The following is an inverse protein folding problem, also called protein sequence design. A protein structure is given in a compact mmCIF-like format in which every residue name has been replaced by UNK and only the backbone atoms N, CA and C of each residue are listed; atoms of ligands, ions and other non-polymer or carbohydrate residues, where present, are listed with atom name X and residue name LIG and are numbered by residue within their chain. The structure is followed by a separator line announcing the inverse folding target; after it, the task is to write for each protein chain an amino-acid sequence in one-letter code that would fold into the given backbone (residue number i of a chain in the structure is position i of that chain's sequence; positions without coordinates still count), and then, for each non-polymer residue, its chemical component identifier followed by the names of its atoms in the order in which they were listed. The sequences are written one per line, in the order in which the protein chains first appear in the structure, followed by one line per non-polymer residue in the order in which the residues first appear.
data_IF_040951481527
#
_entry.id   IF_040951481527
#
_cell.length_a   1.000
_cell.length_b   1.000
_cell.length_c   1.000
_cell.angle_alpha   90.00
_cell.angle_beta   90.00
_cell.angle_gamma   90.00
#
_symmetry.space_group_name_H-M   'P 1'
#
loop_
_entity.id
_entity.type
_entity.pdbx_description
1 polymer ?
#
# COMPACT_ATOMS: atom_id res chain seq x y z
N UNK A 1 8.99 2.92 -6.51
CA UNK A 1 9.10 1.66 -5.76
C UNK A 1 7.67 2.15 -4.81
N UNK A 2 6.91 0.74 -4.49
CA UNK A 2 5.23 1.82 -3.90
C UNK A 2 6.21 1.25 -2.66
N UNK A 3 5.56 2.07 -1.45
CA UNK A 3 5.76 2.30 -0.37
C UNK A 3 5.35 1.04 0.68
N UNK A 4 4.25 0.61 0.14
CA UNK A 4 3.41 -0.74 0.46
C UNK A 4 4.51 -2.23 0.76
N UNK A 5 5.13 -2.22 -0.38
CA UNK A 5 6.25 -3.46 -0.40
C UNK A 5 7.11 -3.26 0.35
N UNK A 6 7.56 -1.82 1.03
CA UNK A 6 8.66 -1.41 1.68
C UNK A 6 8.45 -1.61 3.22
N UNK A 7 6.91 -1.56 3.55
CA UNK A 7 6.16 -1.68 4.53
C UNK A 7 6.55 -3.13 5.07
N UNK A 8 6.21 -4.12 4.31
CA UNK A 8 5.75 -5.32 4.67
C UNK A 8 7.59 -5.93 4.45
N UNK A 9 8.38 -5.75 3.77
CA UNK A 9 10.16 -6.03 3.90
C UNK A 9 10.37 -5.21 5.62
N UNK A 10 10.14 -4.21 6.15
CA UNK A 10 10.47 -3.77 7.31
C UNK A 10 9.42 -4.97 8.54
N UNK A 11 8.50 -5.33 8.32
CA UNK A 11 8.01 -6.04 8.92
C UNK A 11 8.49 -7.67 8.70
N UNK A 12 8.93 -7.83 7.75
CA UNK A 12 9.82 -9.01 7.96
C UNK A 12 10.53 -9.06 9.14
N UNK A 13 11.91 -7.75 8.64
CA UNK A 13 12.90 -7.31 9.36
C UNK A 13 12.53 -7.47 11.13
N UNK A 14 11.16 -6.91 11.35
CA UNK A 14 11.25 -6.48 12.96
C UNK A 14 10.78 -7.85 13.05
N UNK A 15 9.44 -9.36 12.18
CA UNK A 15 9.71 -10.03 12.78
C UNK A 15 10.92 -11.10 13.20
N UNK A 16 12.32 -11.17 11.76
CA UNK A 16 13.29 -11.44 12.42
C UNK A 16 14.10 -10.62 13.43
N UNK A 17 14.46 -9.72 13.93
CA UNK A 17 14.60 -9.32 15.26
C UNK A 17 14.12 -9.95 16.63
N UNK A 18 13.17 -9.84 16.21
CA UNK A 18 12.20 -10.77 17.55
C UNK A 18 12.41 -12.21 17.60
N UNK A 19 12.60 -12.79 16.56
CA UNK A 19 13.27 -13.98 17.10
C UNK A 19 14.29 -13.87 17.25
N UNK A 20 15.55 -13.14 17.18
CA UNK A 20 16.65 -13.17 17.53
C UNK A 20 16.45 -12.86 18.79
N UNK A 21 15.31 -11.95 19.35
CA UNK A 21 15.44 -11.15 20.98
C UNK A 21 14.74 -12.61 21.57
N UNK A 22 14.14 -13.59 21.16
CA UNK A 22 13.72 -14.96 21.61
C UNK A 22 14.76 -15.99 21.90
N UNK A 23 15.60 -15.87 21.31
CA UNK A 23 16.88 -16.46 21.13
C UNK A 23 17.92 -16.22 22.48
N UNK A 24 17.71 -14.71 22.25
CA UNK A 24 18.77 -14.01 23.37
C UNK A 24 18.31 -13.90 24.29
N UNK A 25 16.75 -14.33 24.75
CA UNK A 25 15.81 -14.61 25.74
C UNK A 25 16.46 -15.19 26.93
N UNK A 26 16.44 -16.38 25.89
CA UNK A 26 16.51 -17.77 26.59
C UNK A 26 18.05 -18.66 26.63
N UNK A 27 19.06 -17.62 26.51
CA UNK A 27 20.56 -17.72 26.90
C UNK A 27 20.42 -17.62 28.06
N UNK A 28 21.63 -18.53 28.77
CA UNK A 28 22.38 -17.69 30.35
C UNK A 28 22.89 -16.07 30.07
N UNK A 29 22.57 -15.57 31.18
CA UNK A 29 23.19 -14.35 31.16
C UNK A 29 24.44 -14.14 32.10
N UNK A 30 25.48 -13.96 31.71
CA UNK A 30 26.77 -13.36 32.84
C UNK A 30 26.66 -12.55 32.92
N UNK A 31 26.22 -11.76 34.29
CA UNK A 31 26.75 -10.32 34.53
C UNK A 31 28.42 -10.08 35.52
N UNK A 32 28.83 -8.98 35.44
CA UNK A 32 29.77 -8.66 36.56
C UNK A 32 29.20 -7.47 37.14
N UNK A 33 29.42 -8.14 38.54
CA UNK A 33 28.82 -6.78 39.42
C UNK A 33 30.11 -6.20 40.43
N UNK A 34 30.42 -5.25 40.51
CA UNK A 34 31.14 -4.51 41.38
C UNK A 34 30.33 -3.64 42.39
N UNK A 35 30.54 -3.72 43.97
CA UNK A 35 29.48 -3.23 44.84
C UNK A 35 30.43 -2.43 45.77
N UNK A 36 30.56 -1.09 46.04
CA UNK A 36 31.01 -0.59 47.25
C UNK A 36 30.26 0.14 48.40
N UNK A 37 30.05 -0.02 49.31
CA UNK A 37 30.18 0.51 50.58
C UNK A 37 30.84 0.91 51.40
N UNK A 38 30.67 1.85 52.70
CA UNK A 38 31.08 2.41 53.69
C UNK A 38 30.24 2.10 55.19
N UNK A 39 29.90 1.19 55.87
CA UNK A 39 29.26 0.82 56.81
C UNK A 39 30.11 0.66 58.26
N UNK A 40 29.38 0.54 59.32
CA UNK A 40 29.72 0.00 60.55
C UNK A 40 28.87 -0.92 61.20
N UNK A 41 29.15 -2.35 61.30
CA UNK A 41 30.52 -3.20 60.62
C UNK A 41 30.30 -3.26 59.68
N UNK A 42 31.99 -3.26 58.99
CA UNK A 42 32.01 -3.37 57.37
C UNK A 42 31.93 -5.01 56.96
N UNK A 43 32.73 -5.36 56.15
CA UNK A 43 32.99 -6.67 56.07
C UNK A 43 33.29 -7.59 57.08
N UNK A 44 34.23 -7.19 57.86
CA UNK A 44 33.95 -8.04 59.43
C UNK A 44 32.84 -7.62 60.42
N UNK A 45 32.08 -8.41 60.83
CA UNK A 45 31.22 -8.30 61.45
C UNK A 45 32.18 -7.97 62.68
N UNK A 46 33.22 -8.61 63.08
CA UNK A 46 33.75 -8.79 64.58
C UNK A 46 34.72 -7.29 65.07
N UNK A 47 34.41 -6.29 63.82
CA UNK A 47 34.74 -5.30 64.50
C UNK A 47 33.98 -3.91 64.60
N UNK A 48 34.22 -3.28 65.24
CA UNK A 48 32.80 -2.10 65.39
C UNK A 48 33.54 -0.52 65.52
N UNK A 49 34.25 -0.69 63.94
CA UNK A 49 34.44 0.49 63.09
C UNK A 49 33.84 0.70 61.61
N UNK A 50 33.78 2.12 61.51
CA UNK A 50 33.35 2.34 60.12
C UNK A 50 34.51 1.57 59.12
N UNK A 51 34.11 1.43 57.58
CA UNK A 51 35.53 0.59 56.80
C UNK A 51 34.61 0.68 55.79
N UNK A 52 35.28 1.37 54.74
CA UNK A 52 35.31 1.07 53.31
C UNK A 52 34.96 -0.93 53.32
N UNK A 53 34.58 -1.20 52.13
CA UNK A 53 34.20 -2.26 51.45
C UNK A 53 34.04 -2.55 49.94
N UNK A 54 34.50 -3.45 49.32
CA UNK A 54 33.55 -3.62 47.88
C UNK A 54 33.96 -5.44 47.79
N UNK A 55 32.91 -5.64 47.14
CA UNK A 55 32.56 -7.12 46.37
C UNK A 55 32.64 -6.79 45.06
N UNK A 56 33.31 -7.46 44.18
CA UNK A 56 33.06 -7.94 43.20
C UNK A 56 32.83 -9.53 42.95
N UNK A 57 32.09 -9.69 41.92
CA UNK A 57 31.69 -11.12 41.47
C UNK A 57 31.20 -10.91 40.37
N UNK A 58 30.87 -12.26 39.93
CA UNK A 58 29.91 -12.84 38.66
C UNK A 58 29.42 -13.34 38.83
N UNK A 59 28.00 -13.02 38.14
CA UNK A 59 26.74 -13.88 38.70
C UNK A 59 26.15 -14.60 37.14
N UNK A 60 25.95 -15.73 37.31
CA UNK A 60 25.49 -16.50 36.29
C UNK A 60 23.84 -16.26 36.51
N UNK A 61 23.11 -16.07 35.77
CA UNK A 61 21.46 -16.19 35.82
C UNK A 61 20.98 -17.03 34.44
N UNK A 62 19.93 -17.92 34.38
CA UNK A 62 19.62 -18.71 33.93
C UNK A 62 17.94 -18.79 33.98
N UNK A 63 16.97 -18.32 32.71
CA UNK A 63 15.64 -18.97 33.42
C UNK A 63 15.36 -19.96 32.15
N UNK A 64 15.08 -21.08 33.06
CA UNK A 64 14.55 -22.42 32.43
C UNK A 64 13.24 -22.36 32.47
N UNK A 65 12.41 -21.54 32.96
CA UNK A 65 10.76 -21.51 32.73
C UNK A 65 10.48 -21.52 31.49
N UNK A 66 11.21 -20.34 30.56
CA UNK A 66 11.13 -19.70 28.97
C UNK A 66 11.55 -20.96 28.35
N UNK A 67 12.46 -22.35 28.40
CA UNK A 67 12.68 -22.76 27.58
C UNK A 67 11.33 -23.88 26.88
N UNK A 68 10.26 -24.04 27.97
CA UNK A 68 8.98 -24.38 27.88
C UNK A 68 8.17 -24.06 26.80
N UNK A 69 7.90 -22.87 26.35
CA UNK A 69 7.11 -22.02 25.89
C UNK A 69 7.51 -21.77 24.52
N UNK A 70 9.18 -21.81 24.52
CA UNK A 70 9.87 -21.00 23.84
C UNK A 70 10.02 -21.94 21.87
N UNK A 71 9.46 -23.02 22.09
CA UNK A 71 8.91 -23.83 21.00
C UNK A 71 7.80 -22.99 19.86
N UNK A 72 6.63 -23.15 21.12
CA UNK A 72 5.22 -22.33 20.45
C UNK A 72 5.70 -20.86 20.11
N UNK A 73 6.45 -19.83 21.00
CA UNK A 73 6.93 -18.44 20.87
C UNK A 73 7.67 -18.45 19.25
N UNK A 74 8.52 -19.35 19.17
CA UNK A 74 9.00 -19.31 17.64
C UNK A 74 8.13 -20.15 16.54
N UNK A 75 7.49 -20.79 16.64
CA UNK A 75 6.24 -21.14 15.63
C UNK A 75 5.20 -20.16 15.46
N UNK A 76 4.72 -19.44 16.75
CA UNK A 76 4.12 -18.30 16.37
C UNK A 76 4.50 -17.33 15.34
N UNK A 77 6.30 -16.77 16.11
CA UNK A 77 6.86 -15.74 14.76
C UNK A 77 6.86 -16.50 13.74
N UNK A 78 7.30 -17.39 13.02
CA UNK A 78 7.02 -18.15 11.76
C UNK A 78 5.95 -17.69 11.25
N UNK A 79 4.34 -18.04 11.88
CA UNK A 79 3.28 -18.32 11.22
C UNK A 79 2.67 -16.36 10.95
N UNK A 80 3.47 -15.46 11.82
CA UNK A 80 3.37 -14.58 11.69
C UNK A 80 4.23 -14.06 10.18
N UNK A 81 5.20 -14.54 10.42
CA UNK A 81 6.12 -13.86 8.90
C UNK A 81 5.37 -14.73 7.80
N UNK A 82 4.68 -15.56 7.93
CA UNK A 82 3.91 -16.41 6.88
C UNK A 82 2.98 -15.50 6.17
N UNK A 83 2.04 -15.23 7.71
CA UNK A 83 0.65 -14.01 7.51
C UNK A 83 1.29 -13.11 6.42
N UNK A 84 2.01 -12.15 6.71
CA UNK A 84 2.59 -10.86 6.41
C UNK A 84 3.06 -11.48 4.71
N UNK A 85 3.98 -12.21 4.57
CA UNK A 85 4.04 -13.07 3.01
C UNK A 85 2.66 -13.14 2.06
N UNK A 86 1.88 -13.59 3.29
CA UNK A 86 -0.11 -13.71 2.32
C UNK A 86 0.05 -12.49 1.64
N UNK A 87 0.07 -11.63 2.97
CA UNK A 87 -0.72 -10.46 2.80
C UNK A 87 0.07 -9.85 1.49
N UNK A 88 1.42 -9.53 1.37
CA UNK A 88 2.12 -9.09 0.23
C UNK A 88 1.27 -9.32 -0.99
N UNK A 89 1.54 -10.95 -1.17
CA UNK A 89 0.89 -11.58 -2.14
C UNK A 89 -0.43 -11.11 -2.74
N UNK A 90 -1.48 -11.16 -1.82
CA UNK A 90 -2.79 -10.89 -1.75
C UNK A 90 -2.68 -9.12 -2.16
N UNK A 91 -1.52 -8.84 -1.68
CA UNK A 91 -1.88 -7.04 -2.32
C UNK A 91 -1.54 -7.20 -3.64
N UNK A 92 0.56 -7.92 -4.20
CA UNK A 92 0.23 -8.00 -5.35
C UNK A 92 -0.14 -8.54 -6.48
N UNK A 93 -1.43 -9.62 -6.51
CA UNK A 93 -2.70 -10.39 -6.74
C UNK A 93 -3.67 -8.91 -7.14
N UNK A 94 -3.47 -8.27 -6.18
CA UNK A 94 -4.91 -7.21 -6.40
C UNK A 94 -4.43 -6.10 -7.09
N UNK A 95 -3.35 -5.43 -6.86
CA UNK A 95 -2.60 -4.53 -7.52
C UNK A 95 -2.59 -4.79 -9.14
N UNK A 96 -2.41 -6.03 -9.47
CA UNK A 96 -2.13 -6.51 -10.78
C UNK A 96 -3.95 -6.77 -11.39
N UNK A 97 -4.31 -7.25 -10.58
CA UNK A 97 -6.31 -7.30 -11.57
C UNK A 97 -6.66 -5.61 -11.86
N UNK A 98 -6.41 -4.59 -10.68
CA UNK A 98 -6.61 -3.45 -10.42
C UNK A 98 -5.93 -2.65 -11.61
N UNK A 99 -4.46 -3.06 -12.20
CA UNK A 99 -3.93 -2.55 -13.15
C UNK A 99 -4.56 -3.46 -14.85
N UNK A 100 -5.07 -4.49 -14.67
CA UNK A 100 -5.83 -5.01 -16.15
C UNK A 100 -7.02 -4.93 -16.18
N UNK A 101 -7.66 -4.20 -15.01
CA UNK A 101 -9.17 -4.14 -15.53
C UNK A 101 -8.55 -2.62 -15.57
N UNK A 102 -7.77 -1.60 -15.39
CA UNK A 102 -7.95 0.18 -15.69
C UNK A 102 -7.46 -0.12 -17.10
N UNK A 103 -6.39 -0.67 -17.72
CA UNK A 103 -5.49 -1.37 -19.29
C UNK A 103 -7.21 -1.54 -20.05
N UNK A 104 -7.83 -2.20 -19.76
CA UNK A 104 -8.91 -2.73 -20.54
C UNK A 104 -10.00 -1.54 -20.61
N UNK A 105 -10.33 -0.52 -19.52
CA UNK A 105 -11.41 0.64 -19.28
C UNK A 105 -10.77 1.33 -19.80
N UNK A 106 -9.27 1.65 -20.32
CA UNK A 106 -8.65 2.39 -21.25
C UNK A 106 -8.39 2.10 -22.65
N UNK A 107 -8.45 0.86 -23.06
CA UNK A 107 -8.70 0.23 -24.52
C UNK A 107 -10.28 0.62 -24.91
N UNK A 108 -11.26 0.60 -23.98
CA UNK A 108 -12.71 0.12 -24.43
C UNK A 108 -13.05 1.93 -24.90
N UNK A 109 -12.41 3.03 -23.41
CA UNK A 109 -12.52 4.51 -23.48
C UNK A 109 -11.81 4.87 -25.21
N UNK A 110 -10.58 4.59 -25.29
CA UNK A 110 -10.08 5.22 -26.68
C UNK A 110 -10.94 4.66 -28.14
N UNK A 111 -11.11 3.17 -27.54
CA UNK A 111 -12.35 2.17 -28.87
C UNK A 111 -13.76 3.30 -29.30
N UNK A 112 -14.06 3.80 -28.54
CA UNK A 112 -15.24 4.41 -28.04
C UNK A 112 -15.28 6.39 -28.35
N UNK A 113 -13.91 6.72 -28.43
CA UNK A 113 -13.58 7.52 -28.94
C UNK A 113 -13.38 7.83 -30.22
N UNK A 114 -12.62 6.97 -30.99
CA UNK A 114 -12.83 6.88 -32.36
C UNK A 114 -14.57 6.65 -33.06
N UNK A 115 -15.61 6.20 -32.41
CA UNK A 115 -16.75 6.26 -32.74
C UNK A 115 -17.46 7.07 -32.43
N UNK A 116 -17.26 7.92 -31.47
CA UNK A 116 -17.88 8.78 -31.52
C UNK A 116 -17.31 10.24 -32.42
N UNK A 117 -16.17 10.15 -33.22
CA UNK A 117 -15.65 11.03 -34.15
C UNK A 117 -16.62 10.82 -35.61
N UNK A 118 -16.70 9.41 -35.44
CA UNK A 118 -17.33 9.42 -36.91
C UNK A 118 -18.69 9.55 -36.50
N UNK A 119 -19.67 8.91 -35.55
CA UNK A 119 -20.81 9.62 -35.24
C UNK A 119 -21.16 11.34 -35.22
N UNK A 120 -20.21 11.92 -35.06
CA UNK A 120 -20.40 12.79 -34.95
C UNK A 120 -20.01 13.56 -36.70
N UNK A 121 -19.44 13.18 -37.69
CA UNK A 121 -19.20 13.52 -38.56
C UNK A 121 -20.61 12.84 -39.39
N UNK A 122 -21.00 11.95 -39.39
CA UNK A 122 -22.47 11.62 -39.21
C UNK A 122 -23.66 12.71 -39.35
N UNK A 123 -23.62 12.84 -38.08
CA UNK A 123 -24.63 13.93 -37.49
C UNK A 123 -24.30 15.13 -38.10
N UNK A 124 -23.04 15.64 -38.13
CA UNK A 124 -23.17 16.99 -39.27
C UNK A 124 -23.47 16.60 -40.18
N UNK A 125 -23.07 15.86 -41.20
CA UNK A 125 -23.60 15.38 -42.52
C UNK A 125 -25.16 15.42 -42.79
N UNK A 126 -25.90 14.92 -41.54
CA UNK A 126 -27.36 14.86 -41.41
C UNK A 126 -27.32 15.76 -41.28
N UNK A 127 -27.16 16.91 -40.30
CA UNK A 127 -27.83 18.77 -40.11
C UNK A 127 -27.50 19.28 -41.37
N UNK A 128 -26.64 19.38 -42.24
CA UNK A 128 -26.19 19.93 -43.30
C UNK A 128 -27.40 19.35 -44.79
N UNK A 129 -27.82 18.38 -44.58
CA UNK A 129 -28.82 18.21 -45.64
C UNK A 129 -30.27 18.26 -44.92
N UNK A 130 -30.50 18.39 -43.86
CA UNK A 130 -31.79 19.03 -42.66
C UNK A 130 -31.58 20.04 -42.79
N UNK A 131 -30.48 21.42 -43.01
CA UNK A 131 -30.50 22.71 -43.63
C UNK A 131 -31.12 22.90 -44.88
N UNK A 132 -30.28 21.99 -46.19
CA UNK A 132 -30.95 22.03 -47.14
C UNK A 132 -31.75 21.90 -47.81
N UNK A 133 -32.85 20.79 -46.85
CA UNK A 133 -34.36 20.83 -47.37
C UNK A 133 -35.14 21.69 -46.43
N UNK A 134 -35.01 22.01 -45.25
CA UNK A 134 -35.59 23.32 -45.20
C UNK A 134 -35.58 24.49 -45.80
N UNK A 135 -34.12 25.12 -46.47
CA UNK A 135 -33.83 25.79 -47.45
C UNK A 135 -35.06 25.87 -48.57
N UNK A 136 -35.01 24.44 -49.00
CA UNK A 136 -35.74 23.81 -50.24
C UNK A 136 -37.49 23.85 -50.07
N UNK A 137 -37.90 24.24 -48.57
CA UNK A 137 -39.02 23.64 -48.01
C UNK A 137 -39.81 21.99 -48.19
N UNK A 138 -38.88 21.53 -47.87
CA UNK A 138 -39.16 19.81 -47.97
C UNK A 138 -39.18 19.30 -46.35
N UNK A 139 -38.40 20.00 -45.76
CA UNK A 139 -38.32 19.79 -43.97
C UNK A 139 -38.84 20.81 -43.38
N UNK A 140 -39.20 20.46 -42.24
CA UNK A 140 -39.66 21.27 -40.92
C UNK A 140 -38.61 21.93 -39.97
N UNK A 141 -38.63 23.60 -39.62
CA UNK A 141 -37.54 23.84 -38.78
C UNK A 141 -37.41 23.05 -37.79
N UNK A 142 -38.61 22.59 -36.97
CA UNK A 142 -38.74 21.92 -35.74
C UNK A 142 -38.25 20.04 -35.76
N UNK A 143 -38.11 19.72 -37.51
CA UNK A 143 -37.41 18.46 -37.77
C UNK A 143 -35.95 18.80 -37.84
N UNK A 144 -35.45 19.73 -38.46
CA UNK A 144 -33.95 20.12 -38.45
C UNK A 144 -33.39 20.56 -37.06
N UNK A 145 -33.92 21.18 -35.98
CA UNK A 145 -33.85 21.47 -34.56
C UNK A 145 -33.70 19.96 -33.93
N UNK A 146 -34.50 18.99 -34.54
CA UNK A 146 -34.09 17.30 -33.53
C UNK A 146 -32.49 16.80 -34.22
N UNK A 147 -31.94 17.43 -34.87
CA UNK A 147 -31.06 17.25 -36.19
C UNK A 147 -29.62 17.97 -35.33
N UNK A 148 -30.00 19.38 -35.11
CA UNK A 148 -28.97 20.01 -34.51
C UNK A 148 -28.95 19.43 -32.94
N UNK A 149 -30.11 18.63 -32.10
CA UNK A 149 -29.86 18.53 -30.58
C UNK A 149 -29.41 17.18 -30.82
N UNK A 150 -29.26 16.35 -31.98
CA UNK A 150 -28.48 15.13 -31.62
C UNK A 150 -27.37 15.27 -32.12
N UNK A 151 -26.79 16.09 -32.78
CA UNK A 151 -25.43 16.29 -32.93
C UNK A 151 -24.86 16.96 -31.56
N UNK A 152 -25.56 17.97 -31.07
CA UNK A 152 -24.93 18.30 -29.53
C UNK A 152 -24.77 17.36 -28.85
N UNK A 153 -25.72 16.57 -28.99
CA UNK A 153 -25.76 15.29 -27.95
C UNK A 153 -24.17 14.05 -28.28
N UNK A 154 -24.21 14.10 -29.27
CA UNK A 154 -23.42 13.48 -29.74
C UNK A 154 -21.71 14.06 -29.50
N UNK A 155 -21.71 15.54 -30.04
CA UNK A 155 -20.73 16.01 -28.72
C UNK A 155 -20.11 15.97 -27.82
N UNK A 156 -21.27 16.25 -26.56
CA UNK A 156 -21.28 15.72 -25.33
C UNK A 156 -21.23 14.58 -24.57
N UNK A 157 -21.24 13.66 -25.09
CA UNK A 157 -21.35 12.29 -24.99
C UNK A 157 -19.09 11.71 -24.90
N UNK A 158 -18.94 12.00 -26.39
CA UNK A 158 -17.49 12.17 -26.49
C UNK A 158 -16.72 13.00 -25.30
N UNK A 159 -17.26 14.62 -25.12
CA UNK A 159 -16.14 14.88 -24.03
C UNK A 159 -16.56 14.02 -22.78
N UNK A 160 -17.92 13.28 -22.35
CA UNK A 160 -18.29 12.59 -21.14
C UNK A 160 -17.02 11.44 -21.35
N UNK A 161 -16.85 10.64 -22.62
CA UNK A 161 -15.79 9.50 -22.93
C UNK A 161 -14.32 9.97 -22.82
N UNK A 162 -14.15 11.46 -23.15
CA UNK A 162 -12.76 12.30 -22.71
C UNK A 162 -12.76 12.23 -21.53
N UNK A 163 -13.61 12.69 -20.49
CA UNK A 163 -12.89 13.20 -19.16
C UNK A 163 -13.01 11.14 -18.32
N UNK A 164 -14.10 10.78 -18.69
CA UNK A 164 -13.99 9.48 -18.33
C UNK A 164 -12.40 8.84 -18.78
N UNK A 165 -11.75 8.86 -20.07
CA UNK A 165 -10.38 8.35 -20.54
C UNK A 165 -9.36 8.92 -19.29
N UNK A 166 -9.34 9.77 -19.14
CA UNK A 166 -8.67 10.89 -18.88
C UNK A 166 -8.43 10.09 -17.03
N UNK A 167 -9.32 10.48 -16.45
CA UNK A 167 -9.77 9.50 -15.03
C UNK A 167 -9.34 7.93 -14.82
N UNK A 168 -9.32 7.38 -16.01
CA UNK A 168 -8.83 5.86 -16.15
C UNK A 168 -7.46 5.89 -16.20
N UNK A 169 -6.85 6.90 -16.73
CA UNK A 169 -5.26 7.11 -17.38
C UNK A 169 -4.73 7.28 -16.11
N UNK A 170 -5.28 8.20 -15.13
CA UNK A 170 -4.68 8.85 -13.68
C UNK A 170 -5.15 8.29 -12.76
N UNK A 171 -6.23 6.70 -12.52
CA UNK A 171 -6.13 5.81 -11.80
C UNK A 171 -5.08 4.76 -12.34
N UNK A 172 -4.85 4.55 -13.40
CA UNK A 172 -3.65 3.92 -13.94
C UNK A 172 -1.97 4.49 -13.24
N UNK A 173 -2.16 5.71 -13.62
CA UNK A 173 -0.79 6.17 -13.26
C UNK A 173 -0.88 6.10 -11.34
N UNK A 174 -1.96 6.42 -10.39
CA UNK A 174 -1.86 5.66 -9.57
C UNK A 174 -2.11 4.77 -8.67
N UNK A 175 -2.19 3.66 -9.25
CA UNK A 175 -2.22 1.73 -9.00
C UNK A 175 -0.69 1.89 -9.27
N UNK A 176 -0.05 2.47 -10.56
CA UNK A 176 1.02 2.32 -10.40
C UNK A 176 2.02 2.78 -9.85
N UNK A 177 1.93 3.47 -9.26
CA UNK A 177 2.97 4.61 -8.57
C UNK A 177 3.43 5.59 -9.34
N UNK A 178 3.03 5.80 -10.97
CA UNK A 178 4.12 6.57 -11.40
C UNK A 178 3.38 7.75 -11.65
N UNK A 179 3.26 8.66 -10.67
CA UNK A 179 3.76 10.31 -10.60
C UNK A 179 4.79 10.46 -10.82
N UNK A 180 4.98 11.57 -12.05
CA UNK A 180 6.05 12.35 -11.80
C UNK A 180 6.36 13.35 -11.00
N UNK A 181 7.31 13.07 -9.84
CA UNK A 181 7.50 13.90 -9.08
C UNK A 181 8.52 15.45 -9.73
N UNK A 182 7.37 16.40 -10.38
CA UNK A 182 7.76 17.27 -10.32
C UNK A 182 8.69 18.28 -9.21
#
# INVERSE_FOLDING_TARGET
RRPELNLFAVQNQQLEAQRKQLTAKNLPRLDLFVQGAYGNPGLNMLKNEFSAYYVAGVRLSWNFGNLYTRKNESRQLILNQQDVNVQKETFLFNTHLEITQNNSEIKKLTELMKNDEEIITLRNNIKKSAQAKVANGTLTVTEMLREVTAENIAMQDKILHEIQLLSAIYELKYTTNQYENK
#
